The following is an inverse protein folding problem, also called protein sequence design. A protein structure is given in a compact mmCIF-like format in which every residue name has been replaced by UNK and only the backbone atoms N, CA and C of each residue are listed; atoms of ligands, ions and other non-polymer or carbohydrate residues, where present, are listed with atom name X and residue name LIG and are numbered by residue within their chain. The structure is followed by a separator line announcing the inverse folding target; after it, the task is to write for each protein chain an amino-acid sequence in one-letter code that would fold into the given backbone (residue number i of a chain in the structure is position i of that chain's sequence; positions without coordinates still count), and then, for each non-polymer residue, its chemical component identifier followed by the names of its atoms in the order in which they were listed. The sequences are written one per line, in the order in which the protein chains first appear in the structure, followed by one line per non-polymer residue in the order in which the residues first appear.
data_IF_024618538007
#
_entry.id   IF_024618538007
#
_cell.length_a   1.000
_cell.length_b   1.000
_cell.length_c   1.000
_cell.angle_alpha   90.00
_cell.angle_beta   90.00
_cell.angle_gamma   90.00
#
_symmetry.space_group_name_H-M   'P 1'
#
loop_
_entity.id
_entity.type
_entity.pdbx_description
1 polymer ?
#
# COMPACT_ATOMS: atom_id res chain seq x y z
N UNK A 1 -21.15 -13.44 3.19
CA UNK A 1 -20.98 -13.57 1.67
C UNK A 1 -19.59 -12.79 1.72
N UNK A 2 -18.52 -13.69 1.34
CA UNK A 2 -17.56 -13.70 0.41
C UNK A 2 -17.66 -12.42 -0.93
N UNK A 3 -16.80 -11.22 -0.08
CA UNK A 3 -16.61 -10.57 -1.38
C UNK A 3 -16.53 -10.73 -2.69
N UNK A 4 -15.85 -10.05 -4.02
CA UNK A 4 -15.92 -10.54 -5.26
C UNK A 4 -14.43 -10.71 -5.32
N UNK A 5 -13.97 -11.56 -6.02
CA UNK A 5 -12.62 -12.15 -5.91
C UNK A 5 -12.15 -11.44 -6.91
N UNK A 6 -10.75 -11.01 -7.12
CA UNK A 6 -9.58 -9.90 -7.80
C UNK A 6 -8.24 -10.67 -7.68
N UNK A 7 -7.98 -10.65 -8.94
CA UNK A 7 -6.01 -10.54 -9.23
C UNK A 7 -5.42 -9.65 -8.74
N UNK A 8 -4.50 -9.56 -8.06
CA UNK A 8 -3.46 -8.44 -7.90
C UNK A 8 -2.68 -9.03 -8.43
N UNK A 9 -1.04 -8.16 -9.04
CA UNK A 9 0.06 -8.81 -9.10
C UNK A 9 0.80 -7.65 -8.20
N UNK A 10 1.56 -9.01 -7.06
CA UNK A 10 2.42 -8.64 -6.02
C UNK A 10 3.92 -9.05 -6.56
N UNK A 11 4.87 -8.09 -5.92
CA UNK A 11 6.28 -8.85 -5.96
C UNK A 11 6.39 -10.09 -4.82
N UNK A 12 6.99 -11.41 -5.93
CA UNK A 12 7.34 -12.57 -5.17
C UNK A 12 8.04 -12.21 -3.76
N UNK A 13 8.93 -11.28 -4.02
CA UNK A 13 9.64 -11.51 -3.02
C UNK A 13 9.26 -10.06 -1.69
N UNK A 14 7.94 -9.51 -2.08
CA UNK A 14 7.01 -9.02 -1.16
C UNK A 14 6.80 -9.64 0.50
N UNK A 15 7.18 -8.98 1.46
CA UNK A 15 6.94 -9.83 2.63
C UNK A 15 5.64 -10.04 2.75
N UNK A 16 4.95 -10.95 3.70
CA UNK A 16 3.81 -11.12 3.96
C UNK A 16 3.20 -10.66 4.72
N UNK A 17 1.51 -10.31 4.21
CA UNK A 17 0.79 -9.47 5.18
C UNK A 17 0.73 -9.34 6.78
N UNK A 18 1.50 -8.73 7.13
CA UNK A 18 1.55 -8.71 8.54
C UNK A 18 -0.10 -8.93 9.31
N UNK A 19 0.34 -9.94 10.79
CA UNK A 19 -1.14 -9.55 11.49
C UNK A 19 -1.65 -8.53 11.66
N UNK A 20 -3.28 -9.14 11.69
CA UNK A 20 -4.22 -7.43 12.20
C UNK A 20 -3.42 -7.20 13.14
N UNK A 21 -3.68 -5.54 13.80
CA UNK A 21 -3.25 -4.84 14.50
C UNK A 21 -1.69 -4.45 14.36
N UNK A 22 -1.23 -5.07 13.39
CA UNK A 22 0.66 -4.74 13.13
C UNK A 22 0.89 -3.90 12.72
N UNK A 23 2.35 -3.53 12.65
CA UNK A 23 2.61 -2.33 12.10
C UNK A 23 2.34 -2.57 10.19
N UNK A 24 2.58 -1.26 10.08
CA UNK A 24 2.92 -1.75 8.21
C UNK A 24 4.23 -2.42 7.68
N UNK A 25 4.21 -3.03 7.22
CA UNK A 25 5.47 -3.90 7.42
C UNK A 25 6.14 -3.05 5.65
N UNK A 26 4.98 -3.03 4.45
CA UNK A 26 5.28 -3.14 3.74
C UNK A 26 4.86 -3.66 2.29
N UNK A 27 4.14 -4.51 2.88
CA UNK A 27 3.80 -5.61 2.05
C UNK A 27 2.69 -5.19 0.82
N UNK A 28 2.34 -4.58 0.44
CA UNK A 28 1.77 -3.50 -0.83
C UNK A 28 0.30 -4.28 -0.91
N UNK A 29 0.01 -4.89 -0.33
CA UNK A 29 -1.50 -6.07 -0.85
C UNK A 29 -2.24 -5.35 -0.31
N UNK A 30 -2.83 -4.29 0.61
CA UNK A 30 -4.13 -3.52 0.30
C UNK A 30 -4.08 -2.10 -0.49
N UNK A 31 -2.58 -1.84 -0.67
CA UNK A 31 -2.03 -0.93 -1.36
C UNK A 31 -2.32 -1.26 -3.19
N UNK A 32 -1.77 -2.61 -3.66
CA UNK A 32 -2.43 -3.00 -4.73
C UNK A 32 -3.88 -3.17 -4.91
N UNK A 33 -4.63 -3.63 -3.50
CA UNK A 33 -5.89 -4.24 -3.93
C UNK A 33 -6.54 -2.75 -4.00
N UNK A 34 -6.87 -1.75 -3.63
CA UNK A 34 -7.79 -0.92 -3.58
C UNK A 34 -6.37 0.98 -3.23
N UNK A 35 -7.12 2.12 -3.40
CA UNK A 35 -6.08 3.48 -3.17
C UNK A 35 -7.10 3.36 -1.69
N UNK A 36 -5.96 3.62 -0.52
CA UNK A 36 -6.54 4.58 0.74
C UNK A 36 -7.60 5.80 0.19
N UNK A 37 -7.70 6.76 1.35
CA UNK A 37 -8.50 8.00 0.84
C UNK A 37 -7.69 9.05 0.45
N UNK A 38 -6.35 9.25 0.87
CA UNK A 38 -5.17 9.85 -0.03
C UNK A 38 -4.81 9.19 -1.08
N UNK A 39 -5.05 7.74 -1.05
CA UNK A 39 -4.67 7.67 -2.34
C UNK A 39 -5.15 7.25 -3.46
N UNK A 40 -6.56 8.11 -3.24
CA UNK A 40 -7.55 8.36 -4.33
C UNK A 40 -7.39 9.49 -4.67
N UNK A 41 -7.07 10.64 -3.94
CA UNK A 41 -6.19 12.01 -3.97
C UNK A 41 -4.93 11.69 -4.94
N UNK A 42 -4.35 11.13 -5.04
CA UNK A 42 -2.99 10.97 -5.70
C UNK A 42 -3.43 10.29 -7.29
N UNK A 43 -4.17 9.51 -6.97
CA UNK A 43 -4.83 8.55 -8.37
C UNK A 43 -5.60 8.60 -8.94
N UNK A 44 -6.83 9.62 -8.32
CA UNK A 44 -7.84 10.28 -8.95
C UNK A 44 -8.38 9.03 -9.39
N UNK A 45 -8.37 7.43 -8.62
CA UNK A 45 -9.35 7.10 -9.26
C UNK A 45 -9.67 6.00 -7.37
N UNK A 46 -10.89 5.50 -7.64
CA UNK A 46 -11.45 4.37 -6.24
C UNK A 46 -11.22 2.98 -6.11
N UNK A 47 -10.74 2.63 -7.24
CA UNK A 47 -10.72 1.30 -7.33
C UNK A 47 -9.00 1.01 -8.11
N UNK A 48 -8.58 -0.34 -7.99
CA UNK A 48 -7.04 -0.87 -8.64
C UNK A 48 -5.62 -0.61 -7.75
N UNK A 49 -4.98 -0.23 -8.14
CA UNK A 49 -3.29 -0.01 -7.59
C UNK A 49 -3.58 1.08 -7.68
N UNK A 50 -3.12 1.84 -5.93
CA UNK A 50 -2.69 3.19 -5.69
C UNK A 50 -1.53 3.39 -6.44
N UNK A 51 -1.59 4.58 -7.39
CA UNK A 51 -0.26 5.76 -7.95
C UNK A 51 0.89 5.82 -7.44
N UNK A 52 0.49 5.96 -5.94
CA UNK A 52 1.51 6.52 -5.50
C UNK A 52 3.00 5.14 -4.45
N UNK A 53 1.97 3.76 -4.67
CA UNK A 53 2.79 2.82 -4.31
C UNK A 53 3.80 2.46 -5.51
N UNK A 54 5.09 2.52 -4.29
CA UNK A 54 6.61 1.82 -5.15
C UNK A 54 6.97 1.05 -5.07
N UNK A 55 7.57 0.12 -5.62
CA UNK A 55 8.81 -1.45 -5.31
C UNK A 55 9.91 -0.64 -4.66
N UNK A 56 10.18 -1.13 -3.65
CA UNK A 56 11.31 -0.50 -3.12
C UNK A 56 12.50 -1.60 -2.74
N UNK A 57 13.57 -2.24 -3.82
CA UNK A 57 14.29 -3.30 -4.46
C UNK A 57 14.95 -3.70 -3.69
N UNK A 58 15.75 -2.55 -2.79
CA UNK A 58 16.93 -2.76 -2.14
C UNK A 58 16.07 -3.64 -0.76
N UNK A 59 15.27 -3.49 0.16
CA UNK A 59 14.57 -3.71 0.90
C UNK A 59 13.44 -4.14 0.56
N UNK A 60 12.99 -5.20 -0.67
CA UNK A 60 12.61 -5.97 -0.94
C UNK A 60 10.36 -5.74 -0.76
N UNK A 61 10.15 -4.34 -0.56
CA UNK A 61 8.86 -4.11 0.14
C UNK A 61 8.43 -3.14 -0.77
N UNK A 62 7.62 -2.51 -0.96
CA UNK A 62 6.42 -1.73 -1.26
C UNK A 62 6.76 -0.43 -0.30
N UNK A 63 6.75 0.86 -0.79
CA UNK A 63 6.88 2.26 -0.16
C UNK A 63 5.71 2.85 -0.53
N UNK A 64 4.79 3.73 0.74
CA UNK A 64 4.26 4.80 -0.09
C UNK A 64 4.46 5.76 -0.02
N UNK A 65 4.79 6.83 -1.85
CA UNK A 65 5.01 7.27 -2.25
C UNK A 65 4.29 8.86 -1.26
N UNK A 66 3.14 8.79 -1.28
CA UNK A 66 2.64 9.84 -0.53
C UNK A 66 3.20 9.96 0.92
N UNK A 67 4.12 8.90 1.53
CA UNK A 67 5.27 9.14 2.78
C UNK A 67 6.44 9.16 2.42
N UNK A 68 6.83 9.25 1.52
CA UNK A 68 8.21 10.04 1.01
C UNK A 68 8.23 11.25 0.17
N UNK A 69 7.01 11.64 -0.82
CA UNK A 69 7.26 12.50 -1.35
C UNK A 69 5.54 12.58 -1.35
N UNK A 70 5.03 13.23 -0.61
CA UNK A 70 3.43 13.85 -0.42
C UNK A 70 3.29 14.89 -1.72
N UNK A 71 3.54 15.89 -1.74
CA UNK A 71 3.62 16.80 -2.65
C UNK A 71 3.56 16.53 -4.13
N UNK A 72 4.59 15.09 -4.47
CA UNK A 72 4.91 15.13 -5.68
C UNK A 72 3.60 14.33 -6.14
N UNK A 73 3.57 13.69 -5.35
CA UNK A 73 2.40 12.16 -5.97
C UNK A 73 0.88 12.97 -5.82
N UNK A 74 0.48 14.32 -4.92
CA UNK A 74 -0.51 14.56 -4.73
C UNK A 74 -0.91 15.96 -5.27
N UNK A 75 0.44 16.76 -6.11
CA UNK A 75 0.22 17.71 -7.30
C UNK A 75 0.83 17.58 -8.44
N UNK A 76 1.56 16.25 -8.55
CA UNK A 76 2.12 16.08 -9.97
C UNK A 76 3.28 17.52 -10.17
N UNK A 77 4.18 16.86 -9.05
CA UNK A 77 5.31 18.05 -9.25
C UNK A 77 6.56 16.71 -9.61
N UNK A 78 7.56 17.40 -9.99
CA UNK A 78 8.66 16.36 -9.99
C UNK A 78 9.30 16.28 -8.22
N UNK A 79 9.66 14.97 -8.19
CA UNK A 79 10.34 14.16 -7.13
C UNK A 79 11.29 14.26 -6.52
N UNK A 80 12.39 15.27 -7.36
CA UNK A 80 13.47 15.73 -7.45
C UNK A 80 13.46 16.66 -5.75
N UNK A 81 12.91 17.29 -5.52
CA UNK A 81 13.11 18.53 -4.67
C UNK A 81 12.35 17.95 -3.61
N UNK A 82 13.09 18.15 -2.61
CA UNK A 82 12.43 18.13 -1.07
C UNK A 82 11.34 19.42 -0.81
N UNK A 83 10.44 19.68 -0.62
CA UNK A 83 9.94 20.63 -0.62
C UNK A 83 9.85 20.51 1.20
N UNK A 84 9.82 22.08 1.63
CA UNK A 84 9.88 22.19 2.96
C UNK A 84 8.57 21.84 3.51
N UNK A 85 7.54 21.92 3.03
CA UNK A 85 6.34 20.92 3.45
C UNK A 85 5.81 19.38 3.77
N UNK A 86 6.90 18.71 2.99
CA UNK A 86 6.69 17.36 2.91
C UNK A 86 7.19 16.50 4.31
N UNK A 87 7.54 17.55 5.38
CA UNK A 87 7.52 16.94 6.83
C UNK A 87 6.27 16.69 7.66
N UNK A 88 5.69 18.16 7.40
CA UNK A 88 4.38 18.38 8.19
C UNK A 88 3.51 17.83 7.88
N UNK A 89 3.30 17.62 6.06
CA UNK A 89 2.27 16.88 5.24
C UNK A 89 2.47 14.98 5.65
N UNK A 90 3.84 14.78 5.74
CA UNK A 90 4.32 13.48 6.04
C UNK A 90 3.46 12.71 7.54
N UNK A 91 3.67 13.59 8.52
CA UNK A 91 2.96 13.15 9.50
C UNK A 91 1.37 13.41 9.50
N UNK A 92 0.74 14.54 9.12
CA UNK A 92 -0.60 14.63 8.63
C UNK A 92 -1.19 12.97 7.43
N UNK A 93 -0.30 12.82 6.99
CA UNK A 93 -0.52 11.66 6.11
C UNK A 93 -0.83 10.34 6.60
N UNK A 94 0.34 9.78 7.44
CA UNK A 94 0.44 9.22 8.40
C UNK A 94 -0.35 8.71 9.39
N UNK A 95 -1.03 10.30 9.85
CA UNK A 95 -2.26 10.12 10.60
C UNK A 95 -3.10 9.82 10.39
N UNK A 96 -3.53 10.27 8.90
CA UNK A 96 -4.73 10.25 8.28
C UNK A 96 -5.06 8.93 7.78
N UNK A 97 -3.84 8.05 7.30
CA UNK A 97 -4.54 7.06 6.63
C UNK A 97 -3.74 5.47 7.81
N UNK A 98 -3.42 6.04 9.07
CA UNK A 98 -3.19 5.43 9.89
C UNK A 98 -2.18 4.47 9.63
N UNK A 99 -1.07 4.75 8.76
CA UNK A 99 0.20 3.87 8.23
C UNK A 99 0.94 3.65 9.67
N UNK A 100 1.28 2.58 9.61
CA UNK A 100 2.33 1.96 10.53
C UNK A 100 1.34 1.58 11.98
N UNK A 101 0.52 2.04 12.24
CA UNK A 101 -0.38 2.33 13.45
C UNK A 101 -1.29 1.21 13.84
N UNK A 102 -1.31 0.26 13.13
CA UNK A 102 -2.27 -1.29 12.84
C UNK A 102 -2.68 -1.75 11.18
N UNK A 103 -2.59 -2.96 10.91
CA UNK A 103 -3.29 -3.46 10.06
C UNK A 103 -4.58 -3.51 10.13
N UNK A 104 -5.51 -3.31 9.45
CA UNK A 104 -6.71 -2.56 9.20
C UNK A 104 -7.34 -3.88 8.27
N UNK A 105 -6.73 -4.09 7.17
CA UNK A 105 -7.12 -5.33 6.21
C UNK A 105 -7.16 -6.59 6.69
N UNK A 106 -8.42 -6.69 5.86
CA UNK A 106 -8.97 -8.17 6.28
C UNK A 106 -9.14 -9.12 5.03
N UNK A 107 -8.00 -8.34 4.11
CA UNK A 107 -7.64 -9.01 2.89
C UNK A 107 -6.93 -10.84 3.24
N UNK A 108 -7.67 -11.87 2.79
CA UNK A 108 -7.12 -12.87 2.95
C UNK A 108 -6.77 -13.75 1.07
N UNK A 109 -5.15 -13.67 1.13
CA UNK A 109 -4.53 -13.93 -0.09
C UNK A 109 -4.46 -15.22 -0.43
N UNK A 110 -5.35 -15.61 -0.89
CA UNK A 110 -5.12 -16.80 -1.54
C UNK A 110 -3.61 -17.37 -2.61
N UNK A 111 -3.05 -18.09 -2.34
CA UNK A 111 -1.69 -18.30 -3.41
C UNK A 111 -2.68 -19.24 -4.05
N UNK A 112 -2.04 -19.65 -5.64
CA UNK A 112 -2.49 -20.71 -6.27
C UNK A 112 -2.24 -21.86 -6.03
N UNK A 113 -1.06 -21.96 -5.15
CA UNK A 113 -0.04 -22.83 -5.00
C UNK A 113 -0.55 -23.39 -3.84
N UNK A 114 -1.52 -22.94 -2.58
CA UNK A 114 -1.80 -23.34 -1.45
C UNK A 114 -2.89 -24.14 -1.45
N UNK A 115 -4.11 -23.61 -2.91
CA UNK A 115 -5.50 -24.66 -3.40
C UNK A 115 -5.25 -25.55 -4.29
N UNK A 116 -3.69 -26.38 -3.64
CA UNK A 116 -3.70 -27.40 -4.54
C UNK A 116 -3.80 -28.50 -3.14
N UNK A 117 -3.10 -28.05 -2.25
CA UNK A 117 -2.99 -29.67 -0.66
C UNK A 117 -4.62 -29.91 -0.92
N UNK A 118 -4.88 -31.43 -0.69
CA UNK A 118 -5.99 -31.82 -0.02
C UNK A 118 -5.88 -31.64 1.06
N UNK A 119 -7.58 -32.10 1.42
CA UNK A 119 -8.20 -31.74 3.11
C UNK A 119 -7.14 -33.07 3.32
N UNK A 120 -6.77 -32.98 4.23
CA UNK A 120 -6.57 -34.53 5.21
C UNK A 120 -7.37 -34.85 6.16
#
# INVERSE_FOLDING_TARGET
MPGPTRWIRIEAAAPPKPAVGAPCNGCGQCCLAEPCPLGVLASRRRHGECAALEWEPTQMRYRCGLLRAPLAHLLGRPTKQAHALDGPLRALARRWIAAGSGCDAELETLHPNEQKAPPA
#
